data_IF_177859531502
#
_entry.id   IF_177859531502
#
_cell.length_a   1.000
_cell.length_b   1.000
_cell.length_c   1.000
_cell.angle_alpha   90.00
_cell.angle_beta   90.00
_cell.angle_gamma   90.00
#
_symmetry.space_group_name_H-M   'P 1'
#
loop_
_entity.id
_entity.type
_entity.pdbx_description
1 polymer ?
#
# COMPACT_ATOMS: atom_id res chain seq x y z
N UNK A 1 8.92 -0.29 -12.89
CA UNK A 1 8.12 0.69 -12.94
C UNK A 1 7.68 1.45 -11.40
N UNK A 2 7.79 3.09 -11.22
CA UNK A 2 7.84 3.16 -9.86
C UNK A 2 6.60 3.19 -9.57
N UNK A 3 5.50 2.89 -10.24
CA UNK A 3 4.52 2.60 -9.16
C UNK A 3 3.38 1.17 -8.67
N UNK A 4 4.41 0.34 -8.98
CA UNK A 4 3.62 -1.00 -9.15
C UNK A 4 3.49 -1.54 -7.61
N UNK A 5 4.28 -1.11 -6.91
CA UNK A 5 4.28 -1.08 -5.29
C UNK A 5 3.02 -0.18 -4.23
N UNK A 6 3.04 0.75 -5.12
CA UNK A 6 1.57 1.72 -4.70
C UNK A 6 0.68 0.83 -5.30
N UNK A 7 -0.24 0.48 -6.09
CA UNK A 7 -0.81 -0.13 -6.95
C UNK A 7 -1.11 -1.15 -5.90
N UNK A 8 -0.59 -2.29 -6.12
CA UNK A 8 -0.28 -3.06 -4.88
C UNK A 8 -1.08 -3.48 -4.40
N UNK A 9 -0.41 -1.77 -3.19
CA UNK A 9 -0.80 -1.78 -1.72
C UNK A 9 -2.08 -1.24 -1.74
N UNK A 10 -2.73 -0.07 -2.50
CA UNK A 10 -4.30 0.37 -2.89
C UNK A 10 -5.01 -1.07 -3.33
N UNK A 11 -4.46 -1.94 -4.06
CA UNK A 11 -5.39 -3.18 -4.32
C UNK A 11 -5.80 -3.89 -3.01
N UNK A 12 -4.63 -4.09 -2.31
CA UNK A 12 -4.89 -4.66 -1.10
C UNK A 12 -5.57 -4.09 -0.04
N UNK A 13 -5.57 -3.09 -0.06
CA UNK A 13 -6.44 -2.11 0.99
C UNK A 13 -8.27 -2.06 0.34
N UNK A 14 -8.10 -2.08 -1.01
CA UNK A 14 -9.36 -2.21 -1.96
C UNK A 14 -10.28 -3.67 -1.07
N UNK A 15 -9.20 -4.63 -1.45
CA UNK A 15 -9.97 -6.21 -1.31
C UNK A 15 -9.55 -6.14 -0.22
N UNK A 16 -9.55 -5.82 0.90
CA UNK A 16 -9.44 -6.05 2.47
C UNK A 16 -10.82 -5.43 2.77
N UNK A 17 -10.97 -3.75 2.35
CA UNK A 17 -12.12 -3.52 2.33
C UNK A 17 -13.59 -4.41 2.38
N UNK A 18 -13.68 -4.58 0.99
CA UNK A 18 -14.39 -5.73 0.26
C UNK A 18 -14.77 -6.60 1.30
N UNK A 19 -13.62 -6.89 1.70
CA UNK A 19 -14.02 -8.49 2.89
C UNK A 19 -14.43 -7.83 4.13
N UNK A 20 -13.63 -6.73 4.37
CA UNK A 20 -14.37 -6.65 5.78
C UNK A 20 -15.53 -6.20 5.89
N UNK A 21 -16.54 -5.86 4.65
CA UNK A 21 -18.20 -5.45 4.99
C UNK A 21 -18.57 -6.35 4.32
N UNK A 22 -18.17 -7.24 3.61
CA UNK A 22 -19.14 -8.41 2.92
C UNK A 22 -18.57 -9.86 4.44
N UNK A 23 -18.23 -9.62 5.50
CA UNK A 23 -17.96 -10.39 6.53
C UNK A 23 -18.60 -9.95 7.70
N UNK A 24 -18.90 -8.74 7.81
CA UNK A 24 -19.92 -8.33 8.61
C UNK A 24 -21.34 -8.31 8.00
N UNK A 25 -21.27 -8.24 6.56
CA UNK A 25 -23.08 -8.45 6.10
C UNK A 25 -23.59 -9.73 6.56
N UNK A 26 -22.27 -10.58 6.25
CA UNK A 26 -22.56 -12.46 6.17
C UNK A 26 -22.57 -12.88 7.72
N UNK A 27 -22.17 -11.80 8.80
CA UNK A 27 -21.78 -12.61 10.16
C UNK A 27 -20.35 -13.67 10.13
N UNK A 28 -19.82 -13.36 8.90
CA UNK A 28 -18.39 -13.79 8.88
C UNK A 28 -17.43 -13.27 9.31
N UNK A 29 -16.93 -13.88 10.89
CA UNK A 29 -15.70 -13.11 11.53
C UNK A 29 -14.53 -13.44 10.99
N UNK A 30 -14.22 -14.26 10.44
CA UNK A 30 -12.89 -14.57 9.68
C UNK A 30 -12.46 -14.14 8.84
N UNK A 31 -13.67 -13.84 7.34
CA UNK A 31 -13.58 -13.13 6.74
C UNK A 31 -13.59 -11.76 6.75
N UNK A 32 -14.14 -11.11 7.94
CA UNK A 32 -14.00 -9.70 8.54
C UNK A 32 -12.91 -9.47 8.97
N UNK A 33 -12.11 -10.47 9.86
CA UNK A 33 -10.62 -10.38 10.23
C UNK A 33 -9.46 -10.44 8.76
N UNK A 34 -9.74 -11.29 8.66
CA UNK A 34 -8.92 -11.24 6.66
C UNK A 34 -9.20 -10.83 6.17
N UNK A 35 -10.09 -9.28 5.88
CA UNK A 35 -10.26 -8.44 5.05
C UNK A 35 -9.15 -6.53 6.03
N UNK A 36 -9.48 -7.02 7.30
CA UNK A 36 -8.75 -6.13 8.38
C UNK A 36 -7.43 -5.88 7.77
N UNK A 37 -6.57 -7.14 7.98
CA UNK A 37 -5.27 -7.99 7.65
C UNK A 37 -4.89 -7.19 6.81
N UNK A 38 -5.65 -7.45 5.65
CA UNK A 38 -5.21 -7.29 4.55
C UNK A 38 -5.53 -6.01 4.09
N UNK A 39 -6.13 -5.17 4.37
CA UNK A 39 -6.05 -3.29 4.38
C UNK A 39 -5.17 -2.76 4.98
N UNK A 40 -4.72 -3.65 6.46
CA UNK A 40 -3.25 -3.40 7.01
C UNK A 40 -2.22 -3.28 6.50
N UNK A 41 -1.93 -4.55 5.64
CA UNK A 41 -0.92 -4.81 5.34
C UNK A 41 -1.02 -3.68 4.16
N UNK A 42 -1.84 -3.63 3.32
CA UNK A 42 -1.67 -2.72 2.16
C UNK A 42 -1.34 -1.11 1.95
N UNK A 43 -1.69 -0.23 3.64
CA UNK A 43 -1.43 0.76 3.84
C UNK A 43 -0.01 0.69 4.51
N UNK A 44 0.29 -0.55 5.61
CA UNK A 44 1.91 -0.41 5.29
C UNK A 44 2.75 -0.21 3.99
N UNK A 45 2.28 -1.56 2.82
CA UNK A 45 3.41 -1.32 2.02
C UNK A 45 3.59 0.15 1.27
N UNK A 46 1.75 0.97 0.89
CA UNK A 46 1.74 2.27 0.26
C UNK A 46 3.04 3.04 1.17
N UNK A 47 3.00 3.28 2.28
CA UNK A 47 3.81 4.31 3.32
C UNK A 47 5.83 3.52 2.81
N UNK A 48 5.71 2.59 2.93
CA UNK A 48 6.62 1.80 2.33
C UNK A 48 7.73 2.16 1.02
N UNK A 49 6.56 2.00 0.23
CA UNK A 49 6.35 2.32 -1.25
C UNK A 49 6.85 3.89 -1.51
N UNK A 50 5.63 4.76 -0.74
CA UNK A 50 6.11 6.20 -0.73
C UNK A 50 7.62 7.08 -0.02
N UNK A 51 7.49 6.11 0.78
CA UNK A 51 9.43 6.10 2.07
C UNK A 51 10.25 6.31 0.65
N UNK A 52 10.24 4.74 0.10
CA UNK A 52 11.48 4.84 -1.05
C UNK A 52 11.69 5.80 -2.02
N UNK A 53 10.15 5.96 -2.47
CA UNK A 53 10.56 7.07 -3.59
C UNK A 53 10.89 8.41 -3.61
N UNK A 54 10.72 8.74 -2.25
CA UNK A 54 11.16 10.12 -1.68
C UNK A 54 12.67 9.81 -1.56
N UNK A 55 13.00 8.87 -1.03
CA UNK A 55 14.62 9.01 -0.99
C UNK A 55 15.21 8.71 -1.95
N UNK A 56 14.89 7.84 -3.39
CA UNK A 56 15.19 7.75 -4.57
C UNK A 56 14.92 8.85 -5.27
N UNK A 57 14.00 10.04 -4.94
CA UNK A 57 14.03 11.56 -5.46
C UNK A 57 15.02 13.14 -4.85
N UNK A 58 15.40 12.18 -3.76
CA UNK A 58 16.35 12.78 -3.24
C UNK A 58 17.72 12.59 -3.56
N UNK A 59 18.02 11.39 -3.91
CA UNK A 59 19.38 10.95 -4.42
C UNK A 59 19.57 11.45 -5.88
N UNK A 60 18.32 11.37 -6.78
CA UNK A 60 18.45 11.81 -8.00
C UNK A 60 18.68 13.21 -8.13
N UNK A 61 17.74 14.35 -7.51
CA UNK A 61 18.32 15.35 -7.72
C UNK A 61 19.31 15.98 -6.91
N UNK A 62 20.04 15.45 -6.00
CA UNK A 62 21.60 15.23 -5.48
C UNK A 62 22.59 14.78 -6.61
N UNK A 63 22.32 14.06 -6.73
CA UNK A 63 22.99 13.76 -8.59
C UNK A 63 22.80 14.43 -9.72
N UNK A 64 21.65 15.13 -9.94
CA UNK A 64 21.53 16.36 -11.06
C UNK A 64 22.45 17.44 -10.34
N UNK A 65 22.26 17.66 -9.05
CA UNK A 65 23.04 18.68 -9.00
C UNK A 65 24.90 18.93 -8.46
N UNK A 66 25.43 18.02 -8.39
CA UNK A 66 26.61 17.62 -8.73
C UNK A 66 27.38 17.23 -10.16
N UNK A 67 26.86 16.88 -10.84
CA UNK A 67 26.92 16.57 -12.01
C UNK A 67 26.68 17.55 -13.10
N UNK A 68 25.39 18.06 -12.94
CA UNK A 68 25.44 19.87 -13.95
C UNK A 68 25.94 20.73 -13.81
#
# INVERSE_FOLDING_TARGET
>A
MKYENEIKGKAKQVKGTAKTELGKLAGDRDLESSGRVERAEGRVQERVGKAKRKIGEAVENLGEEIVG
#
